data_IF_076469226996
#
_entry.id   IF_076469226996
#
_cell.length_a   1.000
_cell.length_b   1.000
_cell.length_c   1.000
_cell.angle_alpha   90.00
_cell.angle_beta   90.00
_cell.angle_gamma   90.00
#
_symmetry.space_group_name_H-M   'P 1'
#
loop_
_entity.id
_entity.type
_entity.pdbx_description
1 polymer ?
#
# COMPACT_ATOMS: atom_id res chain seq x y z
N UNK A 1 -13.84 30.47 -7.93
CA UNK A 1 -13.91 28.79 -8.20
C UNK A 1 -12.86 27.94 -6.91
N UNK A 2 -12.76 27.97 -5.75
CA UNK A 2 -11.99 27.01 -5.47
C UNK A 2 -12.27 25.77 -4.87
N UNK A 3 -11.34 24.78 -5.85
CA UNK A 3 -11.96 23.72 -5.53
C UNK A 3 -11.31 23.07 -4.57
N UNK A 4 -12.30 22.99 -3.44
CA UNK A 4 -12.32 22.19 -2.27
C UNK A 4 -11.93 20.73 -2.20
N UNK A 5 -10.14 20.58 -2.66
CA UNK A 5 -9.83 19.71 -2.56
C UNK A 5 -9.76 18.95 -1.06
N UNK A 6 -10.59 18.40 -0.66
CA UNK A 6 -10.80 17.38 0.29
C UNK A 6 -9.17 16.57 0.96
N UNK A 7 -8.71 17.61 1.75
CA UNK A 7 -7.31 16.84 2.64
C UNK A 7 -7.75 15.57 3.21
N UNK A 8 -8.87 15.00 3.12
CA UNK A 8 -9.23 13.47 3.25
C UNK A 8 -8.89 12.47 2.99
N UNK A 9 -8.70 12.71 1.58
CA UNK A 9 -8.63 11.50 0.38
C UNK A 9 -7.06 10.62 0.56
N UNK A 10 -6.31 11.27 1.48
CA UNK A 10 -4.80 10.20 1.43
C UNK A 10 -4.44 10.68 2.74
N UNK A 11 -4.07 9.42 3.39
CA UNK A 11 -3.22 9.66 4.45
C UNK A 11 -1.82 9.21 3.81
N UNK A 12 -0.96 10.36 4.13
CA UNK A 12 0.62 10.14 3.95
C UNK A 12 1.14 9.08 4.77
N UNK A 13 1.84 7.93 4.69
CA UNK A 13 2.15 6.84 5.12
C UNK A 13 3.80 6.69 5.36
N UNK A 14 4.48 6.87 5.94
CA UNK A 14 6.33 6.78 5.74
C UNK A 14 6.17 4.97 6.30
N UNK A 15 6.72 4.35 5.51
CA UNK A 15 7.04 2.88 5.52
C UNK A 15 8.44 2.43 5.45
N UNK A 16 9.07 2.02 6.50
CA UNK A 16 10.83 1.29 6.18
C UNK A 16 10.47 0.12 5.71
N UNK A 17 11.52 0.07 4.49
CA UNK A 17 11.77 -1.46 3.94
C UNK A 17 13.07 -2.03 3.46
N UNK A 18 13.35 -2.98 4.32
CA UNK A 18 14.35 -3.47 4.11
C UNK A 18 15.21 -2.89 2.27
N UNK A 19 16.33 -2.89 2.06
CA UNK A 19 17.07 -2.19 0.69
C UNK A 19 16.48 -3.19 -0.83
N UNK A 20 16.70 -4.68 -0.30
CA UNK A 20 16.27 -5.86 -0.89
C UNK A 20 15.09 -6.00 -1.75
N UNK A 21 14.15 -5.39 -0.37
CA UNK A 21 13.00 -5.35 -0.63
C UNK A 21 12.60 -3.93 -1.72
N UNK A 22 12.86 -3.16 -1.24
CA UNK A 22 12.75 -2.03 -2.08
C UNK A 22 13.23 -2.20 -3.58
N UNK A 23 14.08 -2.49 -3.53
CA UNK A 23 15.06 -2.92 -4.82
C UNK A 23 14.01 -3.89 -5.67
N UNK A 24 13.18 -4.80 -5.36
CA UNK A 24 12.49 -5.40 -5.62
C UNK A 24 11.35 -4.83 -5.86
N UNK A 25 10.70 -3.62 -5.18
CA UNK A 25 9.41 -3.39 -5.42
C UNK A 25 9.63 -2.35 -6.77
N UNK A 26 10.86 -1.86 -7.15
CA UNK A 26 11.28 -0.80 -8.03
C UNK A 26 11.37 -1.92 -9.52
N UNK A 27 11.83 -3.35 -9.66
CA UNK A 27 11.88 -3.59 -10.45
C UNK A 27 10.59 -4.37 -10.76
N UNK A 28 9.74 -4.71 -10.16
CA UNK A 28 8.56 -5.03 -10.34
C UNK A 28 7.41 -3.92 -11.61
N UNK A 29 7.62 -2.54 -10.33
CA UNK A 29 7.03 -1.76 -10.69
C UNK A 29 6.94 -1.15 -12.28
N UNK A 30 8.66 -1.09 -12.65
CA UNK A 30 9.00 -0.98 -13.67
C UNK A 30 8.72 -1.96 -15.11
N UNK A 31 8.37 -3.31 -14.52
CA UNK A 31 8.20 -4.37 -15.47
C UNK A 31 6.55 -4.05 -15.82
N UNK A 32 5.71 -3.55 -14.79
CA UNK A 32 4.33 -3.72 -14.78
C UNK A 32 3.61 -2.19 -15.45
N UNK A 33 4.94 -1.21 -15.63
CA UNK A 33 4.72 0.06 -16.01
C UNK A 33 4.01 0.96 -15.42
N UNK A 34 3.87 0.58 -13.72
CA UNK A 34 3.31 1.19 -12.66
C UNK A 34 4.25 2.05 -11.86
N UNK A 35 4.07 3.03 -11.15
CA UNK A 35 4.48 4.04 -10.26
C UNK A 35 4.98 2.83 -8.87
N UNK A 36 6.20 3.30 -8.17
CA UNK A 36 6.47 2.40 -7.09
C UNK A 36 5.42 2.40 -6.39
N UNK A 37 4.88 3.71 -5.87
CA UNK A 37 3.57 3.86 -4.92
C UNK A 37 2.27 3.04 -5.52
N UNK A 38 1.92 2.77 -6.78
CA UNK A 38 0.52 2.43 -7.42
C UNK A 38 1.02 0.89 -7.04
N UNK A 39 2.42 0.30 -7.35
CA UNK A 39 2.38 -1.30 -6.88
C UNK A 39 2.47 -1.47 -5.46
N UNK A 40 2.71 -0.61 -4.53
CA UNK A 40 2.89 -0.68 -3.04
C UNK A 40 1.57 -0.54 -2.75
N UNK A 41 0.42 -0.01 -3.43
CA UNK A 41 -0.50 0.50 -2.69
C UNK A 41 -1.59 -1.26 -3.34
N UNK A 42 -1.28 -1.75 -4.49
CA UNK A 42 -1.51 -2.67 -5.05
C UNK A 42 -1.57 -4.07 -4.26
N UNK A 43 0.07 -4.02 -3.58
CA UNK A 43 0.51 -5.24 -3.07
C UNK A 43 -0.33 -5.06 -1.67
N UNK A 44 -0.40 -3.85 -1.16
CA UNK A 44 -1.23 -4.32 0.42
C UNK A 44 -2.71 -4.19 -0.28
N UNK A 45 -3.34 -4.07 -0.97
CA UNK A 45 -4.73 -4.06 -0.94
C UNK A 45 -4.87 -5.80 -1.29
N UNK A 46 -4.13 -6.63 -2.01
CA UNK A 46 -3.86 -8.14 -2.54
C UNK A 46 -3.72 -8.74 -1.06
N UNK A 47 -3.00 -7.90 -0.09
CA UNK A 47 -2.35 -8.49 1.03
C UNK A 47 -3.43 -8.51 1.78
N UNK A 48 -4.12 -7.31 2.26
CA UNK A 48 -5.20 -7.18 2.97
C UNK A 48 -6.67 -8.20 2.53
N UNK A 49 -6.55 -8.16 1.24
CA UNK A 49 -7.72 -9.72 0.92
C UNK A 49 -7.46 -10.71 0.91
N UNK A 50 -6.10 -11.20 1.12
CA UNK A 50 -5.63 -12.68 1.21
C UNK A 50 -5.81 -12.22 2.95
N UNK A 51 -5.59 -12.04 3.99
CA UNK A 51 -5.79 -12.06 5.08
C UNK A 51 -6.81 -12.38 5.46
N UNK A 52 -6.97 -13.99 5.56
CA UNK A 52 -8.48 -14.61 6.47
C UNK A 52 -8.21 -13.31 7.90
N UNK A 53 -10.00 -13.36 7.50
CA UNK A 53 -10.03 -12.49 8.88
C UNK A 53 -10.31 -13.22 9.88
N UNK A 54 -9.22 -13.55 10.62
CA UNK A 54 -8.95 -13.76 11.78
C UNK A 54 -9.39 -12.60 13.08
N UNK A 55 -10.56 -13.26 13.52
CA UNK A 55 -11.21 -12.41 14.50
C UNK A 55 -10.37 -11.66 15.51
N UNK A 56 -9.81 -10.76 15.67
CA UNK A 56 -9.21 -10.78 16.68
C UNK A 56 -9.97 -10.82 17.85
N UNK A 57 -9.38 -12.13 18.37
CA UNK A 57 -10.77 -13.07 19.35
C UNK A 57 -10.82 -11.89 20.12
N UNK A 58 -12.29 -12.17 20.80
CA UNK A 58 -13.09 -12.10 21.61
C UNK A 58 -11.90 -12.49 22.88
N UNK A 59 -11.51 -11.35 23.59
CA UNK A 59 -11.52 -11.48 24.95
C UNK A 59 -11.95 -11.97 25.82
N UNK A 60 -11.65 -13.34 26.03
CA UNK A 60 -12.12 -14.05 27.25
C UNK A 60 -11.27 -13.88 28.56
#
# INVERSE_FOLDING_TARGET
>A
MATLNRQDDWARTAIRLPKDVHQQVHEVAQREDRSFNGLLVALIRDGLRLRPQHPLGARQ
#
